data_IF_214170204678
#
_entry.id   IF_214170204678
#
_cell.length_a   1.000
_cell.length_b   1.000
_cell.length_c   1.000
_cell.angle_alpha   90.00
_cell.angle_beta   90.00
_cell.angle_gamma   90.00
#
_symmetry.space_group_name_H-M   'P 1'
#
loop_
_entity.id
_entity.type
_entity.pdbx_description
1 polymer ?
#
# COMPACT_ATOMS: atom_id res chain seq x y z
N UNK A 1 -15.22 10.53 14.58
CA UNK A 1 -13.71 10.00 14.86
C UNK A 1 -12.53 9.49 13.25
N UNK A 2 -11.79 10.04 13.09
CA UNK A 2 -10.71 10.32 11.76
C UNK A 2 -10.34 8.54 11.55
N UNK A 3 -10.13 8.52 10.13
CA UNK A 3 -9.53 7.59 9.67
C UNK A 3 -8.46 7.25 10.13
N UNK A 4 -8.19 5.99 10.53
CA UNK A 4 -6.25 5.88 10.48
C UNK A 4 -5.25 5.58 9.35
N UNK A 5 -4.50 5.90 9.03
CA UNK A 5 -3.49 5.89 8.14
C UNK A 5 -2.07 5.00 8.26
N UNK A 6 -1.64 4.27 7.57
CA UNK A 6 -0.33 3.58 7.55
C UNK A 6 0.23 3.83 6.30
N UNK A 7 1.07 4.45 6.31
CA UNK A 7 2.05 4.42 4.98
C UNK A 7 3.35 2.80 5.05
N UNK A 8 3.44 2.81 3.86
CA UNK A 8 4.71 1.46 3.24
C UNK A 8 5.50 1.92 2.10
N UNK A 9 6.87 2.14 2.33
CA UNK A 9 7.37 2.60 1.61
C UNK A 9 8.47 1.10 0.70
N UNK A 10 8.24 1.44 -0.47
CA UNK A 10 8.65 1.08 -1.55
C UNK A 10 10.08 1.29 -1.90
N UNK A 11 11.13 0.93 -1.50
CA UNK A 11 12.45 1.41 -2.16
C UNK A 11 12.99 0.96 -3.24
N UNK A 12 12.49 -0.01 -4.04
CA UNK A 12 12.62 -0.15 -6.08
C UNK A 12 11.80 0.86 -6.98
N UNK A 13 10.54 1.07 -5.90
CA UNK A 13 9.98 2.24 -7.06
C UNK A 13 10.15 3.63 -6.80
N UNK A 14 10.49 3.97 -5.01
CA UNK A 14 10.22 5.09 -4.31
C UNK A 14 9.09 5.62 -4.15
N UNK A 15 8.08 4.42 -4.21
CA UNK A 15 6.49 4.35 -4.02
C UNK A 15 6.18 4.37 -2.75
N UNK A 16 5.26 5.70 -2.32
CA UNK A 16 4.62 5.32 -0.91
C UNK A 16 3.34 4.63 -1.10
N UNK A 17 2.92 3.54 -0.85
CA UNK A 17 1.43 3.14 -0.88
C UNK A 17 0.84 3.21 0.45
N UNK A 18 -0.18 3.14 0.68
CA UNK A 18 -1.22 3.73 1.92
C UNK A 18 -2.41 2.87 2.10
N UNK A 19 -2.36 2.33 3.58
CA UNK A 19 -3.76 1.52 4.25
C UNK A 19 -4.60 3.16 4.53
N UNK A 20 -5.14 2.95 4.41
CA UNK A 20 -6.41 3.79 5.31
C UNK A 20 -7.92 3.36 5.23
N UNK A 21 -8.24 3.51 6.64
CA UNK A 21 -9.40 2.71 7.11
C UNK A 21 -10.15 3.02 8.64
N UNK A 22 -11.51 3.18 8.78
CA UNK A 22 -11.93 3.40 9.86
C UNK A 22 -11.62 2.37 10.98
N UNK A 23 -10.93 2.21 12.24
CA UNK A 23 -10.49 1.48 13.04
C UNK A 23 -11.47 0.91 13.58
N UNK A 24 -12.98 1.49 13.57
CA UNK A 24 -13.94 0.62 14.14
C UNK A 24 -14.87 -0.40 13.56
N UNK A 25 -15.25 -0.30 11.56
CA UNK A 25 -15.82 -1.06 11.30
C UNK A 25 -14.81 -1.71 10.39
N UNK A 26 -13.39 -1.28 10.78
CA UNK A 26 -12.35 -2.05 9.57
C UNK A 26 -12.67 -1.99 8.15
N UNK A 27 -13.38 -0.99 8.18
CA UNK A 27 -13.47 -0.83 6.36
C UNK A 27 -12.65 0.48 5.72
N UNK A 28 -11.81 0.08 4.74
CA UNK A 28 -10.62 0.95 4.24
C UNK A 28 -10.65 0.77 2.95
N UNK A 29 -9.48 1.30 2.36
CA UNK A 29 -9.14 1.38 0.87
C UNK A 29 -7.22 1.10 1.07
N UNK A 30 -6.74 0.69 -0.29
CA UNK A 30 -5.43 0.61 -0.06
C UNK A 30 -5.32 1.26 -1.45
N UNK A 31 -3.83 2.39 -1.36
CA UNK A 31 -3.98 3.45 -2.24
C UNK A 31 -3.06 3.60 -3.07
N UNK A 32 -2.68 3.36 -3.90
CA UNK A 32 -1.31 3.21 -5.02
C UNK A 32 -0.82 1.72 -4.43
N UNK A 33 -0.91 0.16 -4.86
CA UNK A 33 -0.80 -0.71 -4.37
C UNK A 33 0.69 -1.12 -5.15
N UNK A 34 1.52 -1.33 -5.11
CA UNK A 34 2.93 -2.03 -5.69
C UNK A 34 3.05 -3.24 -5.26
N UNK A 35 2.99 -3.67 -7.07
CA UNK A 35 3.32 -5.19 -7.30
C UNK A 35 4.79 -5.58 -7.21
N UNK A 36 5.75 -6.21 -6.64
CA UNK A 36 7.16 -6.26 -7.37
C UNK A 36 7.12 -7.29 -8.15
N UNK A 37 7.90 -6.89 -8.94
CA UNK A 37 8.62 -7.37 -10.53
C UNK A 37 9.42 -7.08 -10.66
N UNK A 38 10.11 -8.31 -11.24
CA UNK A 38 11.52 -8.85 -11.45
C UNK A 38 11.46 -8.94 -13.56
N UNK A 39 12.03 -7.90 -14.23
CA UNK A 39 11.91 -8.03 -15.44
C UNK A 39 13.17 -9.08 -15.75
N UNK A 40 13.83 -9.90 -15.12
CA UNK A 40 14.63 -10.86 -15.19
C UNK A 40 13.87 -12.26 -15.15
N UNK A 41 12.71 -12.65 -14.78
CA UNK A 41 12.38 -14.13 -14.37
C UNK A 41 11.44 -14.47 -15.06
N UNK A 42 12.17 -13.88 -16.29
CA UNK A 42 11.29 -14.71 -18.04
C UNK A 42 11.66 -16.24 -17.41
N UNK A 43 10.94 -16.83 -17.27
CA UNK A 43 10.46 -18.22 -17.91
C UNK A 43 9.84 -18.60 -19.15
#
# INVERSE_FOLDING_TARGET
MAPAIRPFFDEPTNTVSYLVWDPATKRGAVIDPVLDWDNRSGT
#
